data_IF_250862397450
#
_entry.id   IF_250862397450
#
_cell.length_a   1.000
_cell.length_b   1.000
_cell.length_c   1.000
_cell.angle_alpha   90.00
_cell.angle_beta   90.00
_cell.angle_gamma   90.00
#
_symmetry.space_group_name_H-M   'P 1'
#
loop_
_entity.id
_entity.type
_entity.pdbx_description
1 polymer ?
#
# COMPACT_ATOMS: atom_id res chain seq x y z
N UNK A 1 27.84 25.31 -12.36
CA UNK A 1 26.20 24.26 -11.84
C UNK A 1 26.37 23.21 -11.81
N UNK A 2 26.58 22.56 -10.86
CA UNK A 2 26.73 21.32 -10.09
C UNK A 2 26.20 19.79 -11.15
N UNK A 3 26.91 19.17 -11.18
CA UNK A 3 26.30 17.96 -11.91
C UNK A 3 24.80 17.33 -11.49
N UNK A 4 24.58 17.20 -10.32
CA UNK A 4 23.78 16.90 -9.29
C UNK A 4 22.16 17.62 -10.04
N UNK A 5 22.74 19.15 -10.02
CA UNK A 5 21.51 20.44 -10.22
C UNK A 5 21.03 20.06 -11.66
N UNK A 6 21.87 19.13 -12.93
CA UNK A 6 21.38 18.95 -14.19
C UNK A 6 21.23 17.98 -14.47
N UNK A 7 21.12 16.98 -13.31
CA UNK A 7 20.09 15.91 -13.50
C UNK A 7 18.89 16.44 -12.88
N UNK A 8 19.04 17.19 -11.85
CA UNK A 8 17.25 17.62 -11.16
C UNK A 8 16.47 18.02 -12.13
N UNK A 9 17.36 18.66 -13.25
CA UNK A 9 16.48 19.91 -14.51
C UNK A 9 16.20 18.73 -15.40
N UNK A 10 16.84 17.72 -15.57
CA UNK A 10 16.23 16.43 -17.03
C UNK A 10 15.37 15.98 -16.35
N UNK A 11 15.06 15.82 -15.04
CA UNK A 11 13.77 15.45 -14.51
C UNK A 11 13.83 14.03 -14.08
N UNK A 12 13.12 12.89 -13.83
CA UNK A 12 13.37 11.93 -13.07
C UNK A 12 13.60 10.99 -14.49
N UNK A 13 14.80 9.70 -14.06
CA UNK A 13 15.28 8.77 -14.70
C UNK A 13 14.26 8.32 -15.81
N UNK A 14 14.23 8.41 -17.41
CA UNK A 14 13.46 7.60 -18.36
C UNK A 14 13.03 6.31 -17.42
N UNK A 15 14.32 5.47 -17.22
CA UNK A 15 13.87 4.03 -16.67
C UNK A 15 12.86 4.16 -15.31
N UNK A 16 12.85 5.01 -14.76
CA UNK A 16 11.86 5.56 -13.54
C UNK A 16 11.14 6.22 -13.18
N UNK A 17 10.44 6.50 -14.54
CA UNK A 17 9.51 7.57 -14.79
C UNK A 17 8.36 7.17 -14.52
N UNK A 18 8.05 6.05 -14.92
CA UNK A 18 6.79 5.24 -14.55
C UNK A 18 6.75 5.09 -12.86
N UNK A 19 7.65 4.71 -12.30
CA UNK A 19 7.59 4.41 -10.74
C UNK A 19 7.54 5.94 -10.15
N UNK A 20 8.20 6.97 -10.35
CA UNK A 20 8.07 8.51 -9.95
C UNK A 20 6.53 8.79 -9.85
N UNK A 21 6.24 8.84 -11.24
CA UNK A 21 4.86 8.84 -11.34
C UNK A 21 3.27 8.19 -10.28
N UNK A 22 3.81 7.12 -10.54
CA UNK A 22 3.11 6.29 -9.30
C UNK A 22 3.08 6.71 -8.21
N UNK A 23 4.46 7.02 -7.51
CA UNK A 23 4.29 7.21 -6.50
C UNK A 23 4.11 8.69 -5.74
N UNK A 24 4.16 9.91 -6.88
CA UNK A 24 3.23 11.04 -6.95
C UNK A 24 2.11 10.78 -6.66
N UNK A 25 1.26 10.08 -7.25
CA UNK A 25 -0.21 9.97 -7.24
C UNK A 25 -0.60 8.72 -6.85
N UNK A 26 0.01 8.48 -6.13
CA UNK A 26 -0.56 6.68 -5.39
C UNK A 26 -1.74 6.68 -4.58
N UNK A 27 -1.98 7.86 -3.69
CA UNK A 27 -3.19 7.93 -3.00
C UNK A 27 -4.31 8.00 -4.62
N UNK A 28 -4.73 9.02 -5.31
CA UNK A 28 -5.71 9.15 -6.31
C UNK A 28 -5.37 7.78 -6.95
N UNK A 29 -4.39 6.82 -7.28
CA UNK A 29 -4.72 5.21 -8.34
C UNK A 29 -5.22 4.50 -6.74
N UNK A 30 -4.92 4.41 -5.63
CA UNK A 30 -5.42 4.01 -5.02
C UNK A 30 -6.96 4.16 -4.64
N UNK A 31 -7.52 5.23 -4.58
CA UNK A 31 -8.75 5.31 -4.96
C UNK A 31 -9.37 5.30 -6.28
N UNK A 32 -8.86 4.99 -7.55
CA UNK A 32 -9.54 4.62 -8.55
C UNK A 32 -9.33 3.41 -8.70
N UNK A 33 -8.88 2.87 -8.26
CA UNK A 33 -9.17 1.14 -8.43
C UNK A 33 -10.10 0.69 -7.21
N UNK A 34 -10.10 1.19 -5.89
CA UNK A 34 -11.50 0.90 -5.04
C UNK A 34 -12.82 1.50 -5.79
N UNK A 35 -12.56 2.35 -6.68
CA UNK A 35 -13.50 2.52 -7.95
C UNK A 35 -13.69 1.35 -8.92
N UNK A 36 -12.96 0.74 -9.32
CA UNK A 36 -12.69 -0.51 -10.00
C UNK A 36 -12.10 0.06 -11.46
N UNK A 37 -11.92 0.87 -11.56
CA UNK A 37 -11.27 1.56 -12.98
C UNK A 37 -10.40 0.34 -13.16
N UNK A 38 -10.32 0.38 -14.82
CA UNK A 38 -9.08 -0.35 -15.61
C UNK A 38 -7.70 0.25 -15.42
N UNK A 39 -6.49 -1.08 -15.18
CA UNK A 39 -5.30 -0.49 -15.33
C UNK A 39 -5.16 0.64 -17.19
N UNK A 40 -5.82 0.45 -17.41
CA UNK A 40 -5.61 0.85 -19.05
C UNK A 40 -6.31 2.76 -18.74
N UNK A 41 -7.38 2.73 -18.49
CA UNK A 41 -8.10 3.96 -18.32
C UNK A 41 -6.97 4.96 -17.09
N UNK A 42 -6.57 3.94 -15.82
CA UNK A 42 -5.59 4.62 -15.17
C UNK A 42 -4.09 4.87 -15.90
N UNK A 43 -3.63 4.31 -16.59
CA UNK A 43 -2.22 4.63 -17.34
C UNK A 43 -2.89 5.61 -18.66
N UNK A 44 -3.61 5.40 -19.31
CA UNK A 44 -4.22 6.81 -20.27
C UNK A 44 -4.02 8.34 -18.94
N UNK A 45 -4.85 8.05 -18.19
CA UNK A 45 -5.44 9.36 -17.18
C UNK A 45 -3.97 10.48 -16.20
N UNK A 46 -2.96 9.06 -16.30
CA UNK A 46 -1.41 9.15 -16.03
C UNK A 46 -0.61 10.05 -17.46
N UNK A 47 -0.93 10.16 -17.82
CA UNK A 47 -0.33 10.41 -19.42
C UNK A 47 0.79 9.18 -19.86
N UNK A 48 0.33 7.94 -19.62
CA UNK A 48 0.84 6.55 -20.24
C UNK A 48 0.04 6.44 -21.54
N UNK A 49 0.71 5.30 -22.45
CA UNK A 49 0.10 4.19 -23.02
C UNK A 49 -1.20 3.76 -22.58
N UNK A 50 -2.02 3.48 -23.29
CA UNK A 50 -3.14 2.36 -22.35
C UNK A 50 -2.73 0.77 -22.45
N UNK A 51 -1.83 0.69 -23.53
CA UNK A 51 -1.14 -0.90 -23.70
C UNK A 51 0.28 -1.01 -22.34
N UNK A 52 0.13 -0.12 -21.93
CA UNK A 52 1.19 -0.21 -20.43
C UNK A 52 0.21 -0.68 -19.01
N UNK A 53 -0.82 -0.25 -19.04
CA UNK A 53 -1.29 -0.92 -18.21
C UNK A 53 -1.10 -1.93 -17.35
N UNK A 54 -0.87 -3.46 -17.72
CA UNK A 54 0.04 -4.37 -17.29
C UNK A 54 1.41 -3.49 -16.25
N UNK A 55 2.15 -2.87 -16.47
CA UNK A 55 3.32 -2.14 -16.47
C UNK A 55 3.22 -1.55 -15.33
N UNK A 56 1.87 -0.44 -15.49
CA UNK A 56 1.23 0.25 -14.19
C UNK A 56 1.06 -0.94 -13.27
N UNK A 57 0.09 -1.21 -13.44
CA UNK A 57 -0.16 -2.28 -12.16
C UNK A 57 0.80 -3.01 -11.94
N UNK A 58 1.77 -3.42 -12.33
CA UNK A 58 2.90 -4.35 -11.59
C UNK A 58 4.36 -3.64 -11.06
N UNK A 59 4.27 -1.82 -11.32
CA UNK A 59 4.79 -1.28 -10.52
C UNK A 59 4.24 -0.59 -9.43
N UNK A 60 2.80 -0.18 -9.27
CA UNK A 60 1.77 0.19 -8.25
C UNK A 60 1.96 -0.99 -6.80
N UNK A 61 1.95 -2.05 -7.36
CA UNK A 61 2.26 -3.01 -6.69
C UNK A 61 3.57 -3.21 -5.90
N UNK A 62 4.12 -3.15 -6.63
CA UNK A 62 5.81 -2.55 -5.80
C UNK A 62 5.99 -1.23 -5.10
N UNK A 63 5.68 -0.20 -5.55
CA UNK A 63 5.25 1.07 -4.67
C UNK A 63 4.29 0.31 -3.57
N UNK A 64 3.18 0.02 -3.44
CA UNK A 64 1.76 -0.11 -2.13
C UNK A 64 2.64 -1.19 -1.33
N UNK A 65 3.64 -2.23 -1.97
CA UNK A 65 4.18 -3.10 -0.72
C UNK A 65 5.18 -2.15 -0.34
N UNK A 66 5.89 -1.15 -0.65
CA UNK A 66 6.69 -0.74 -0.35
C UNK A 66 6.77 0.56 0.78
N UNK A 67 5.53 1.23 -0.01
CA UNK A 67 4.56 2.24 0.68
C UNK A 67 4.04 1.17 2.42
N UNK A 68 3.05 0.39 2.39
CA UNK A 68 2.53 -0.35 3.39
C UNK A 68 3.82 -1.11 4.34
N UNK A 69 5.03 -1.07 3.59
CA UNK A 69 6.36 -1.64 4.78
C UNK A 69 6.90 -0.74 5.17
N UNK A 70 6.34 0.59 5.03
CA UNK A 70 7.30 2.06 5.41
C UNK A 70 8.19 2.25 4.59
N UNK A 71 9.11 1.26 3.95
CA UNK A 71 10.61 1.79 3.20
C UNK A 71 10.05 2.75 2.28
N UNK A 72 9.14 3.46 1.05
CA UNK A 72 9.10 4.21 0.64
C UNK A 72 7.60 5.05 0.94
N UNK A 73 7.98 6.61 1.34
CA UNK A 73 7.21 7.88 1.83
C UNK A 73 6.53 8.02 -0.21
N UNK A 74 5.17 7.90 0.10
CA UNK A 74 4.14 8.65 -0.93
C UNK A 74 4.76 9.84 -0.37
N UNK A 75 4.53 11.11 -1.73
CA UNK A 75 4.46 12.80 -1.03
C UNK A 75 3.06 12.83 -0.55
N UNK A 76 3.01 12.60 0.63
CA UNK A 76 1.46 13.10 0.83
C UNK A 76 1.15 14.22 0.44
N UNK A 77 -0.43 14.33 -0.28
CA UNK A 77 -1.24 15.30 -0.14
C UNK A 77 -1.12 15.86 1.21
N UNK A 78 -0.50 17.09 1.13
CA UNK A 78 -0.58 17.93 2.39
C UNK A 78 -1.16 17.79 3.38
N UNK A 79 -1.61 17.40 4.21
CA UNK A 79 -2.70 17.13 5.22
C UNK A 79 -1.63 17.72 5.92
N UNK A 80 -2.40 19.26 6.04
CA UNK A 80 -2.20 20.02 7.10
C UNK A 80 -2.95 19.57 8.22
N UNK A 81 -2.22 18.93 9.27
CA UNK A 81 -2.31 18.54 10.20
C UNK A 81 -3.10 19.78 11.04
N UNK A 82 -4.30 20.04 11.38
CA UNK A 82 -5.28 20.57 11.93
C UNK A 82 -5.15 19.88 13.28
N UNK A 83 -3.83 20.32 14.37
CA UNK A 83 -3.85 20.18 15.23
C UNK A 83 -5.20 20.62 16.32
N UNK A 84 -5.83 19.46 16.54
CA UNK A 84 -7.03 19.33 17.37
C UNK A 84 -6.30 19.39 18.69
N UNK A 85 -6.26 20.48 19.55
CA UNK A 85 -5.80 20.23 20.92
C UNK A 85 -6.19 19.54 21.98
N UNK A 86 -5.44 18.32 22.21
CA UNK A 86 -6.28 17.72 23.38
C UNK A 86 -6.02 18.50 24.45
N UNK A 87 -7.49 18.25 25.34
CA UNK A 87 -7.47 18.48 26.59
C UNK A 87 -8.41 17.32 27.23
N UNK A 88 -7.70 16.13 27.54
CA UNK A 88 -7.75 15.78 29.35
C UNK A 88 -9.31 15.61 29.52
N UNK A 89 -9.78 14.56 29.97
CA UNK A 89 -9.31 13.19 30.95
C UNK A 89 -10.19 12.13 31.02
N UNK A 90 -9.93 10.96 31.43
CA UNK A 90 -10.57 10.17 32.01
C UNK A 90 -12.16 10.21 32.53
N UNK A 91 -12.68 8.97 32.26
CA UNK A 91 -13.77 8.71 32.77
C UNK A 91 -13.51 6.82 33.26
N UNK A 92 -12.83 5.97 34.07
CA UNK A 92 -13.08 4.80 34.25
C UNK A 92 -14.16 4.17 33.75
N UNK A 93 -14.60 3.11 33.63
CA UNK A 93 -15.37 1.78 33.73
C UNK A 93 -14.88 0.72 33.50
N UNK A 94 -14.69 0.11 33.86
CA UNK A 94 -14.72 -1.58 34.12
C UNK A 94 -16.00 -2.16 33.52
N UNK A 95 -15.60 -3.19 32.72
CA UNK A 95 -16.60 -4.37 32.27
C UNK A 95 -15.58 -5.14 30.83
N UNK A 96 -15.72 -6.43 31.45
CA UNK A 96 -16.54 -7.86 31.72
C UNK A 96 -15.61 -8.46 30.59
N UNK A 97 -15.41 -9.56 31.01
CA UNK A 97 -14.06 -10.50 30.20
C UNK A 97 -15.33 -11.25 28.91
N UNK A 98 -14.43 -11.60 28.54
CA UNK A 98 -14.98 -12.96 27.46
C UNK A 98 -13.53 -13.45 26.74
N UNK A 99 -12.82 -14.51 27.58
CA UNK A 99 -11.77 -15.40 27.63
C UNK A 99 -12.48 -16.53 26.72
N UNK A 100 -12.20 -16.89 25.15
CA UNK A 100 -12.84 -17.99 25.10
C UNK A 100 -11.64 -18.84 24.22
N UNK A 101 -11.44 -19.96 25.36
CA UNK A 101 -10.40 -21.01 24.82
C UNK A 101 -10.53 -21.44 23.63
N UNK A 102 -9.65 -21.69 22.50
CA UNK A 102 -9.56 -21.96 21.28
C UNK A 102 -9.63 -23.77 21.57
N UNK A 103 -10.63 -24.62 20.65
CA UNK A 103 -10.91 -25.91 20.99
C UNK A 103 -9.48 -26.47 20.12
N UNK A 104 -8.56 -27.28 21.21
CA UNK A 104 -7.82 -28.34 20.79
C UNK A 104 -8.73 -29.62 19.89
N UNK A 105 -7.81 -29.36 18.69
CA UNK A 105 -7.83 -30.23 17.80
C UNK A 105 -7.57 -31.54 18.37
N UNK A 106 -8.06 -32.80 18.84
CA UNK A 106 -7.61 -34.21 19.03
C UNK A 106 -7.68 -34.53 17.39
N UNK A 107 -6.15 -34.84 17.43
CA UNK A 107 -5.57 -35.49 16.23
C UNK A 107 -6.00 -37.20 16.87
N UNK A 108 -6.94 -37.87 16.25
CA UNK A 108 -7.02 -39.48 16.63
C UNK A 108 -6.17 -39.89 15.84
N UNK A 109 -4.82 -40.25 15.91
CA UNK A 109 -4.17 -41.20 15.27
C UNK A 109 -4.36 -43.03 16.08
N UNK A 110 -5.55 -43.18 15.24
CA UNK A 110 -6.18 -44.28 15.13
C UNK A 110 -6.09 -44.89 13.66
N UNK A 111 -5.06 -45.21 12.56
CA UNK A 111 -5.47 -45.97 11.84
C UNK A 111 -4.45 -47.40 11.31
N UNK A 112 -4.86 -47.64 12.05
CA UNK A 112 -4.72 -49.56 11.41
C UNK A 112 -4.19 -49.85 9.63
N UNK A 113 -3.15 -50.73 9.98
CA UNK A 113 -2.80 -51.49 8.54
C UNK A 113 -1.49 -51.71 8.00
N UNK A 114 -1.52 -53.33 8.58
CA UNK A 114 -0.93 -53.80 7.53
C UNK A 114 0.79 -53.65 7.47
N UNK A 115 1.66 -55.04 6.98
CA UNK A 115 1.75 -56.37 6.95
C UNK A 115 2.95 -57.23 7.20
N UNK A 116 2.45 -58.33 7.50
CA UNK A 116 3.31 -59.66 7.19
C UNK A 116 3.42 -60.07 5.78
#
# INVERSE_FOLDING_TARGET
>A
MDALEELIKKGPDPAYKVKAVILERYQDILTARQLMWKWAAIASALGFDTTQGRQVSAVFRRVDMGVKAGKLKSPGKSTVVSVRTQAAIATDTAYGGFDKPKPKRVFDDDQQGEAK
#
